data_IF_312150926222
#
_entry.id   IF_312150926222
#
_cell.length_a   1.000
_cell.length_b   1.000
_cell.length_c   1.000
_cell.angle_alpha   90.00
_cell.angle_beta   90.00
_cell.angle_gamma   90.00
#
_symmetry.space_group_name_H-M   'P 1'
#
loop_
_entity.id
_entity.type
_entity.pdbx_description
1 polymer ?
#
# COMPACT_ATOMS: atom_id res chain seq x y z
N UNK A 1 4.35 27.07 15.59
CA UNK A 1 3.99 25.78 16.17
C UNK A 1 5.40 24.94 16.14
N UNK A 2 6.15 24.28 16.61
CA UNK A 2 7.19 23.59 16.02
C UNK A 2 6.61 22.16 16.34
N UNK A 3 6.96 21.83 14.92
CA UNK A 3 6.72 20.09 14.87
C UNK A 3 7.05 19.34 15.98
N UNK A 4 7.62 19.71 16.89
CA UNK A 4 8.31 18.47 18.04
C UNK A 4 6.60 18.48 18.82
N UNK A 5 6.51 19.72 19.19
CA UNK A 5 5.22 19.91 20.15
C UNK A 5 3.85 19.26 19.47
N UNK A 6 3.97 19.79 17.79
CA UNK A 6 2.32 19.27 17.15
C UNK A 6 2.88 17.50 17.09
N UNK A 7 3.60 17.00 16.94
CA UNK A 7 3.81 15.18 17.42
C UNK A 7 3.39 15.02 18.99
N UNK A 8 3.58 15.86 20.01
CA UNK A 8 2.92 15.65 20.96
C UNK A 8 1.84 15.52 21.45
N UNK A 9 1.08 16.97 20.63
CA UNK A 9 -0.10 16.95 20.43
C UNK A 9 -0.96 16.11 20.25
N UNK A 10 -0.52 15.53 19.01
CA UNK A 10 -1.26 14.75 18.02
C UNK A 10 -0.91 13.11 19.18
N UNK A 11 -0.08 12.98 19.38
CA UNK A 11 -0.25 11.61 20.90
C UNK A 11 -0.99 11.55 21.75
N UNK A 12 -0.87 12.98 22.19
CA UNK A 12 -1.67 13.41 23.55
C UNK A 12 -3.05 12.97 22.77
N UNK A 13 -3.86 13.29 21.94
CA UNK A 13 -5.27 13.57 21.68
C UNK A 13 -5.72 11.78 21.00
N UNK A 14 -4.56 10.80 20.55
CA UNK A 14 -4.13 9.40 19.79
C UNK A 14 -4.49 8.74 21.38
N UNK A 15 -3.56 8.95 22.50
CA UNK A 15 -3.87 7.84 23.99
C UNK A 15 -5.45 8.84 24.80
N UNK A 16 -6.24 9.66 24.48
CA UNK A 16 -7.02 10.06 24.63
C UNK A 16 -8.60 9.28 24.34
N UNK A 17 -8.12 8.65 23.16
CA UNK A 17 -9.14 8.44 22.10
C UNK A 17 -8.62 6.49 22.51
N UNK A 18 -7.66 6.05 22.64
CA UNK A 18 -7.50 4.76 22.87
C UNK A 18 -6.35 4.63 23.82
N UNK A 19 -6.76 3.89 25.67
CA UNK A 19 -5.50 3.93 26.38
C UNK A 19 -4.66 2.96 25.76
N UNK A 20 -4.64 1.81 24.92
CA UNK A 20 -3.65 1.14 24.71
C UNK A 20 -2.69 1.49 23.76
N UNK A 21 -2.66 2.96 23.44
CA UNK A 21 -1.83 3.43 22.75
C UNK A 21 -0.39 3.56 23.28
N UNK A 22 -0.36 4.01 24.44
CA UNK A 22 0.73 4.21 25.18
C UNK A 22 1.17 3.23 25.34
N UNK A 23 1.39 1.76 25.06
CA UNK A 23 1.76 0.64 25.13
C UNK A 23 2.05 0.01 23.40
N UNK A 24 1.80 1.10 22.45
CA UNK A 24 2.07 0.44 21.34
C UNK A 24 3.44 0.90 21.03
N UNK A 25 3.76 -0.07 19.80
CA UNK A 25 5.22 0.09 19.07
C UNK A 25 4.69 0.43 17.83
N UNK A 26 5.89 1.48 17.54
CA UNK A 26 5.50 2.55 16.25
C UNK A 26 6.44 1.98 15.01
N UNK A 27 5.68 1.86 14.00
CA UNK A 27 6.30 1.91 12.36
C UNK A 27 6.31 3.41 12.23
N UNK A 28 7.80 3.39 11.74
CA UNK A 28 8.61 4.52 11.34
C UNK A 28 8.58 4.98 9.96
N UNK A 29 8.07 4.95 9.00
CA UNK A 29 8.52 4.64 7.66
C UNK A 29 8.93 6.55 7.08
N UNK A 30 10.17 6.76 6.42
CA UNK A 30 10.64 7.60 5.73
C UNK A 30 9.68 8.12 4.87
N UNK A 31 9.03 9.65 4.70
CA UNK A 31 8.17 9.91 4.25
C UNK A 31 9.09 10.48 2.79
N UNK A 32 8.48 9.57 1.63
CA UNK A 32 8.42 9.75 0.55
C UNK A 32 7.79 10.94 0.01
N UNK A 33 8.14 12.27 -1.11
CA UNK A 33 7.71 12.77 -1.44
C UNK A 33 7.62 12.94 -2.98
N UNK A 34 6.57 11.73 -3.55
CA UNK A 34 5.87 11.05 -4.92
C UNK A 34 4.86 11.35 -5.23
N UNK A 35 4.43 10.55 -6.18
CA UNK A 35 3.13 10.75 -6.29
C UNK A 35 2.26 9.49 -5.73
N UNK A 36 0.96 9.53 -4.93
CA UNK A 36 0.34 8.63 -4.71
C UNK A 36 -0.28 7.25 -5.81
N UNK A 37 0.18 6.15 -5.48
CA UNK A 37 -0.49 5.16 -6.70
C UNK A 37 -1.31 4.04 -5.80
N UNK A 38 -2.44 3.64 -7.09
CA UNK A 38 -2.75 1.93 -5.91
C UNK A 38 -2.80 1.23 -6.91
N UNK A 39 -2.25 0.04 -6.97
CA UNK A 39 -1.70 -0.63 -7.77
C UNK A 39 -3.34 -2.04 -7.73
N UNK A 40 -3.84 -2.35 -8.41
CA UNK A 40 -4.73 -3.51 -8.51
C UNK A 40 -4.04 -5.21 -9.03
N UNK A 41 -4.52 -6.03 -8.59
CA UNK A 41 -3.71 -7.29 -8.49
C UNK A 41 -4.79 -7.99 -8.81
N UNK A 42 -5.63 -9.08 -9.67
CA UNK A 42 -6.40 -10.11 -9.52
C UNK A 42 -5.94 -10.98 -9.56
N UNK A 43 -6.51 -11.89 -8.63
CA UNK A 43 -6.71 -13.59 -8.42
C UNK A 43 -6.21 -14.01 -9.69
N UNK A 44 -5.41 -15.26 -9.76
CA UNK A 44 -5.68 -15.84 -10.67
C UNK A 44 -5.53 -17.67 -9.96
N UNK A 45 -6.21 -18.53 -11.33
CA UNK A 45 -6.78 -20.36 -10.88
C UNK A 45 -6.25 -20.53 -9.52
N UNK A 46 -4.59 -20.45 -9.15
CA UNK A 46 -3.89 -21.40 -8.28
C UNK A 46 -4.71 -20.81 -6.75
N UNK A 47 -4.97 -19.64 -6.58
CA UNK A 47 -5.52 -19.01 -4.90
C UNK A 47 -4.97 -18.25 -4.45
N UNK A 48 -3.10 -17.92 -4.79
CA UNK A 48 -2.28 -17.85 -4.01
C UNK A 48 -1.68 -16.70 -4.81
N UNK A 49 -1.90 -16.50 -6.50
CA UNK A 49 -1.16 -15.29 -7.01
C UNK A 49 -1.75 -14.44 -7.36
N UNK A 50 -1.42 -13.49 -8.04
CA UNK A 50 -2.34 -12.30 -8.46
C UNK A 50 -1.32 -11.99 -9.61
N UNK A 51 -2.10 -11.42 -10.48
CA UNK A 51 -1.49 -10.39 -12.21
C UNK A 51 -2.11 -9.24 -11.79
N UNK A 52 -1.02 -7.84 -11.88
CA UNK A 52 -1.68 -6.49 -12.32
C UNK A 52 -2.92 -6.47 -13.34
N UNK A 53 -3.53 -5.61 -12.85
CA UNK A 53 -5.19 -5.66 -13.64
C UNK A 53 -4.80 -4.24 -14.19
N UNK A 54 -4.60 -3.28 -12.96
CA UNK A 54 -5.11 -1.68 -13.23
C UNK A 54 -4.26 -0.92 -12.35
N UNK A 55 -4.11 -0.02 -12.61
CA UNK A 55 -3.00 1.28 -11.38
C UNK A 55 -3.80 2.32 -11.95
N UNK A 56 -3.85 2.96 -10.80
CA UNK A 56 -4.65 4.73 -10.55
C UNK A 56 -3.74 5.52 -10.11
N UNK A 57 -3.68 7.02 -10.29
CA UNK A 57 -3.06 7.61 -9.23
C UNK A 57 -4.22 7.91 -8.07
N UNK A 58 -3.80 8.75 -6.81
CA UNK A 58 -4.37 8.87 -5.94
C UNK A 58 -5.91 10.42 -6.17
N UNK A 59 -5.69 10.84 -7.08
CA UNK A 59 -6.63 11.99 -7.45
C UNK A 59 -7.14 12.73 -6.48
N UNK A 60 -8.35 12.99 -6.15
CA UNK A 60 -8.73 13.44 -4.98
C UNK A 60 -9.29 12.68 -3.14
N UNK A 61 -8.63 11.21 -4.10
CA UNK A 61 -9.06 10.56 -2.80
C UNK A 61 -10.55 9.27 -3.35
N UNK A 62 -11.23 9.85 -3.82
CA UNK A 62 -12.49 9.17 -4.32
C UNK A 62 -12.07 8.44 -6.32
N UNK A 63 -11.53 9.44 -6.64
CA UNK A 63 -11.13 9.35 -8.31
C UNK A 63 -10.12 9.94 -8.69
N UNK A 64 -9.34 8.71 -9.29
CA UNK A 64 -8.00 8.77 -9.76
C UNK A 64 -7.65 8.58 -10.37
N UNK A 65 -6.90 9.01 -12.13
CA UNK A 65 -6.73 9.09 -12.85
C UNK A 65 -6.00 7.29 -13.67
N UNK A 66 -6.43 6.54 -14.51
CA UNK A 66 -5.90 5.51 -15.24
C UNK A 66 -4.52 5.74 -15.35
N UNK A 67 -3.14 5.08 -15.05
CA UNK A 67 -1.89 5.13 -15.05
C UNK A 67 -1.35 3.43 -15.21
N UNK A 68 -1.86 2.37 -15.61
CA UNK A 68 -1.89 1.08 -15.91
C UNK A 68 -1.15 1.32 -17.00
N UNK A 69 -1.13 2.02 -18.30
CA UNK A 69 -0.34 1.80 -19.16
C UNK A 69 1.14 2.34 -18.70
N UNK A 70 1.58 2.69 -18.02
CA UNK A 70 2.42 3.79 -17.66
C UNK A 70 3.38 2.51 -16.36
N UNK A 71 2.82 2.33 -15.26
CA UNK A 71 2.98 1.33 -14.49
C UNK A 71 3.31 -0.04 -15.15
N UNK A 72 2.81 -0.21 -16.33
CA UNK A 72 3.50 -1.93 -17.16
C UNK A 72 4.48 -1.66 -18.00
N UNK A 73 5.25 -0.40 -18.13
CA UNK A 73 6.12 0.04 -18.74
C UNK A 73 6.96 -0.21 -17.13
N UNK A 74 6.80 0.10 -16.08
CA UNK A 74 7.92 -0.01 -15.22
C UNK A 74 7.48 -1.82 -14.64
N UNK A 75 6.69 -2.11 -14.98
CA UNK A 75 6.33 -4.10 -14.87
C UNK A 75 7.64 -4.63 -16.06
N UNK A 76 7.48 -4.28 -17.08
CA UNK A 76 8.62 -4.55 -17.59
C UNK A 76 9.96 -4.57 -17.75
N UNK A 77 10.40 -3.29 -16.97
CA UNK A 77 11.77 -3.13 -16.39
C UNK A 77 11.74 -3.54 -14.88
N UNK A 78 10.92 -4.28 -14.18
CA UNK A 78 10.81 -5.21 -12.81
C UNK A 78 11.07 -4.57 -12.24
N UNK A 79 10.77 -2.86 -12.23
CA UNK A 79 10.60 -2.18 -10.92
C UNK A 79 9.04 -2.00 -10.05
N UNK A 80 8.19 -2.96 -10.69
CA UNK A 80 6.63 -3.35 -10.15
C UNK A 80 6.44 -4.85 -10.45
N UNK A 81 6.33 -5.70 -9.57
CA UNK A 81 5.78 -6.79 -9.85
C UNK A 81 4.72 -7.23 -11.08
N UNK A 82 4.39 -8.27 -12.29
CA UNK A 82 3.33 -7.65 -12.91
C UNK A 82 2.62 -8.52 -12.01
N UNK A 83 3.66 -10.38 -11.76
CA UNK A 83 2.59 -10.92 -10.92
C UNK A 83 3.12 -11.21 -9.36
N UNK A 84 2.30 -10.91 -8.43
CA UNK A 84 2.56 -11.62 -6.84
C UNK A 84 2.24 -12.97 -6.66
N UNK A 85 3.40 -13.51 -5.90
CA UNK A 85 2.61 -14.68 -5.45
C UNK A 85 3.12 -14.46 -4.11
N UNK A 86 1.95 -14.74 -2.94
CA UNK A 86 1.82 -14.71 -1.59
C UNK A 86 1.71 -16.22 -1.15
N UNK A 87 2.62 -16.68 -0.50
CA UNK A 87 2.78 -17.88 0.16
C UNK A 87 1.51 -18.71 1.05
N UNK A 88 1.34 -19.54 0.71
CA UNK A 88 0.19 -19.85 1.38
C UNK A 88 -0.07 -20.00 2.99
N UNK A 89 1.33 -19.93 3.65
CA UNK A 89 1.31 -19.49 5.06
C UNK A 89 1.68 -18.52 5.64
N UNK A 90 2.33 -17.76 4.90
CA UNK A 90 2.44 -15.81 4.73
C UNK A 90 0.55 -15.81 5.03
N UNK A 91 -0.24 -16.41 3.66
CA UNK A 91 -1.06 -15.80 3.45
C UNK A 91 -2.37 -16.42 4.60
N UNK A 92 -1.99 -17.73 5.50
CA UNK A 92 -2.54 -17.71 6.64
C UNK A 92 -2.29 -17.41 7.46
N UNK A 93 -1.42 -16.51 7.60
CA UNK A 93 -0.77 -15.89 9.36
C UNK A 93 -1.52 -14.08 8.76
N UNK A 94 -1.74 -14.08 7.97
CA UNK A 94 -2.26 -12.74 7.91
C UNK A 94 -3.46 -12.52 8.15
N UNK A 95 -4.36 -13.64 7.39
CA UNK A 95 -5.56 -14.14 7.77
C UNK A 95 -5.85 -14.38 9.35
N UNK A 96 -4.98 -14.94 10.44
CA UNK A 96 -4.98 -15.11 11.69
C UNK A 96 -5.19 -13.93 12.66
N UNK A 97 -3.96 -13.07 11.95
CA UNK A 97 -3.85 -11.61 12.60
C UNK A 97 -4.79 -10.72 12.36
N UNK A 98 -5.75 -10.75 11.07
CA UNK A 98 -6.49 -9.56 10.63
C UNK A 98 -8.08 -9.65 11.09
N UNK A 99 -8.46 -11.36 11.23
CA UNK A 99 -9.51 -12.25 11.88
C UNK A 99 -10.44 -12.00 10.74
N UNK A 100 -9.64 -12.62 9.51
CA UNK A 100 -10.95 -12.33 8.34
C UNK A 100 -11.24 -13.50 8.75
N UNK A 101 -13.00 -13.31 7.95
CA UNK A 101 -13.87 -14.11 8.38
C UNK A 101 -13.41 -15.39 7.13
N UNK A 102 -13.58 -16.88 7.18
CA UNK A 102 -13.56 -17.75 6.72
C UNK A 102 -14.30 -17.75 5.01
N UNK A 103 -15.43 -16.95 4.77
CA UNK A 103 -16.30 -16.75 3.83
C UNK A 103 -15.37 -15.66 2.78
N UNK A 104 -14.40 -15.19 3.22
CA UNK A 104 -13.38 -14.15 2.42
C UNK A 104 -12.13 -15.13 2.09
N UNK A 105 -12.29 -16.60 2.57
CA UNK A 105 -11.56 -17.47 2.51
C UNK A 105 -10.89 -17.69 1.29
N UNK A 106 -11.47 -18.32 0.65
CA UNK A 106 -11.58 -18.63 -0.89
C UNK A 106 -11.45 -17.66 -1.89
N UNK A 107 -11.68 -16.52 -1.40
CA UNK A 107 -11.76 -15.99 -2.75
C UNK A 107 -10.90 -14.57 -2.35
N UNK A 108 -9.70 -13.93 -2.59
CA UNK A 108 -9.08 -12.56 -2.14
C UNK A 108 -9.75 -11.76 -3.45
N UNK A 109 -10.54 -11.13 -3.62
CA UNK A 109 -11.39 -10.83 -4.63
C UNK A 109 -10.40 -10.05 -5.49
N UNK A 110 -9.36 -8.97 -4.68
CA UNK A 110 -8.12 -8.17 -5.53
C UNK A 110 -7.17 -8.06 -4.31
N UNK A 111 -6.45 -7.98 -4.99
CA UNK A 111 -5.29 -7.58 -3.76
C UNK A 111 -5.17 -6.21 -4.22
N UNK A 112 -4.76 -5.00 -3.48
CA UNK A 112 -4.29 -3.94 -3.25
C UNK A 112 -3.11 -3.09 -2.52
N UNK A 113 -2.11 -2.74 -3.74
CA UNK A 113 -0.55 -2.83 -3.40
C UNK A 113 -0.94 -1.06 -3.21
N UNK A 114 -0.75 -0.25 -2.37
CA UNK A 114 -0.79 1.12 -2.40
C UNK A 114 1.02 1.86 -2.10
N UNK A 115 1.27 2.94 -2.78
CA UNK A 115 2.44 3.44 -2.78
C UNK A 115 2.47 5.11 -3.33
N UNK A 116 4.26 5.27 -2.84
CA UNK A 116 4.78 6.46 -3.66
C UNK A 116 4.96 5.91 -4.89
N UNK A 117 5.35 6.74 -6.40
CA UNK A 117 6.29 6.57 -7.41
C UNK A 117 6.44 7.76 -7.22
N UNK A 118 8.28 7.93 -7.44
CA UNK A 118 9.38 8.89 -7.11
C UNK A 118 10.02 8.46 -8.04
N UNK A 119 10.75 9.57 -8.45
CA UNK A 119 12.19 9.92 -9.21
C UNK A 119 13.35 10.65 -8.23
N UNK A 120 14.65 10.26 -8.68
CA UNK A 120 15.94 11.61 -8.38
C UNK A 120 15.66 12.86 -8.73
N UNK A 121 15.72 13.61 -8.09
CA UNK A 121 15.20 15.25 -8.46
C UNK A 121 16.26 15.68 -9.27
N UNK A 122 17.24 15.08 -9.67
CA UNK A 122 18.20 15.89 -10.64
C UNK A 122 17.61 14.84 -12.14
N UNK A 123 17.03 13.22 -12.43
CA UNK A 123 16.60 12.91 -13.11
C UNK A 123 15.12 13.49 -13.25
N UNK A 124 14.58 14.29 -12.63
CA UNK A 124 13.39 14.69 -12.99
C UNK A 124 13.74 16.17 -14.04
N UNK A 125 14.85 17.01 -13.16
CA UNK A 125 15.29 18.32 -14.02
C UNK A 125 15.47 17.92 -15.80
N UNK A 126 16.41 16.65 -15.83
CA UNK A 126 16.33 16.12 -17.26
C UNK A 126 15.88 15.60 -18.27
N UNK A 127 14.04 15.47 -18.09
CA UNK A 127 12.80 15.59 -18.68
C UNK A 127 12.69 16.40 -19.30
#
# INVERSE_FOLDING_TARGET
>A
ENAVDGLHDWHRRLVKRCADVERARWCVEPKVDGVAISLRYEPVADGTSFTLACASSRGDGRLGEDVSEAVRSLAHREEVPRDVHIPPDVWRTWRERLDVPDEFASSVGALEVRGEAFFARDEFAAL
#
